data_IF_096371643323
#
_entry.id   IF_096371643323
#
_cell.length_a   1.000
_cell.length_b   1.000
_cell.length_c   1.000
_cell.angle_alpha   90.00
_cell.angle_beta   90.00
_cell.angle_gamma   90.00
#
_symmetry.space_group_name_H-M   'P 1'
#
loop_
_entity.id
_entity.type
_entity.pdbx_description
1 polymer ?
#
# COMPACT_ATOMS: atom_id res chain seq x y z
N UNK A 1 10.34 0.31 -12.62
CA UNK A 1 11.33 1.09 -12.44
C UNK A 1 10.29 2.71 -11.75
N UNK A 2 10.62 2.79 -10.33
CA UNK A 2 10.10 3.16 -9.71
C UNK A 2 10.49 4.99 -10.12
N UNK A 3 9.37 5.71 -9.78
CA UNK A 3 9.11 6.72 -10.27
C UNK A 3 9.66 8.11 -8.78
N UNK A 4 10.78 7.73 -9.06
CA UNK A 4 11.29 8.83 -8.14
C UNK A 4 11.04 10.41 -8.70
N UNK A 5 10.10 10.85 -7.91
CA UNK A 5 9.82 12.29 -8.03
C UNK A 5 10.93 12.83 -7.27
N UNK A 6 11.44 13.93 -8.05
CA UNK A 6 12.52 14.79 -7.59
C UNK A 6 12.13 15.65 -6.28
N UNK A 7 12.99 15.69 -5.45
CA UNK A 7 11.88 16.35 -3.82
C UNK A 7 11.53 17.52 -3.52
N UNK A 8 11.42 18.38 -4.82
CA UNK A 8 11.42 19.60 -4.76
C UNK A 8 9.40 20.49 -5.12
N UNK A 9 8.74 19.04 -6.05
CA UNK A 9 7.28 19.73 -6.00
C UNK A 9 6.20 19.25 -5.30
N UNK A 10 5.72 19.02 -3.98
CA UNK A 10 5.08 18.05 -3.65
C UNK A 10 3.52 18.26 -4.15
N UNK A 11 3.75 17.44 -5.33
CA UNK A 11 2.22 17.89 -6.49
C UNK A 11 1.85 16.22 -6.28
N UNK A 12 0.54 16.19 -6.88
CA UNK A 12 -0.28 15.04 -7.08
C UNK A 12 0.19 14.23 -8.12
N UNK A 13 0.41 13.63 -7.90
CA UNK A 13 0.65 12.24 -9.00
C UNK A 13 0.01 11.49 -9.44
N UNK A 14 -0.44 11.79 -10.97
CA UNK A 14 -1.26 10.44 -11.42
C UNK A 14 -0.83 9.15 -11.86
N UNK A 15 -2.23 8.24 -11.54
CA UNK A 15 -1.09 6.67 -12.19
C UNK A 15 -2.25 6.51 -12.95
N UNK A 16 -2.03 5.97 -14.03
CA UNK A 16 -3.13 4.80 -15.13
C UNK A 16 -2.83 3.45 -14.38
N UNK A 17 -3.35 2.85 -13.35
CA UNK A 17 -3.97 1.81 -13.17
C UNK A 17 -4.99 0.95 -13.84
N UNK A 18 -4.88 -0.99 -13.82
CA UNK A 18 -5.90 -1.69 -13.77
C UNK A 18 -6.79 -2.36 -12.77
N UNK A 19 -7.97 -2.52 -12.59
CA UNK A 19 -8.05 -3.09 -11.43
C UNK A 19 -9.01 -4.47 -12.29
N UNK A 20 -8.62 -5.40 -11.62
CA UNK A 20 -8.53 -6.86 -12.26
C UNK A 20 -9.53 -7.48 -11.20
N UNK A 21 -10.89 -7.87 -11.61
CA UNK A 21 -11.97 -8.07 -10.97
C UNK A 21 -12.94 -10.23 -11.68
N UNK A 22 -12.50 -10.58 -10.78
CA UNK A 22 -13.57 -11.95 -11.18
C UNK A 22 -14.40 -12.20 -9.91
N UNK A 23 -15.38 -13.21 -9.99
CA UNK A 23 -16.35 -14.07 -9.59
C UNK A 23 -15.73 -15.62 -9.33
N UNK A 24 -15.57 -15.75 -7.94
CA UNK A 24 -15.46 -16.98 -7.73
C UNK A 24 -16.55 -17.69 -6.60
N UNK A 25 -17.65 -18.64 -6.96
CA UNK A 25 -18.06 -19.43 -5.94
C UNK A 25 -18.02 -21.09 -5.59
N UNK A 26 -17.17 -21.20 -6.39
CA UNK A 26 -16.37 -22.62 -6.42
C UNK A 26 -15.05 -23.11 -6.05
N UNK A 27 -14.75 -22.27 -5.29
CA UNK A 27 -12.65 -22.22 -4.11
C UNK A 27 -13.28 -21.79 -2.53
N UNK A 28 -12.56 -22.35 -2.11
CA UNK A 28 -12.11 -22.30 -0.89
C UNK A 28 -11.20 -21.17 0.14
N UNK A 29 -11.15 -20.61 1.03
CA UNK A 29 -10.93 -19.39 1.96
C UNK A 29 -9.64 -19.61 1.75
N UNK A 30 -8.67 -21.10 2.12
CA UNK A 30 -7.49 -21.48 1.79
C UNK A 30 -6.70 -21.22 0.27
N UNK A 31 -7.52 -21.29 -0.30
CA UNK A 31 -7.11 -21.41 -2.10
C UNK A 31 -6.93 -19.69 -2.41
N UNK A 32 -8.38 -19.18 -1.94
CA UNK A 32 -8.25 -17.72 -2.01
C UNK A 32 -7.12 -16.47 -1.27
N UNK A 33 -6.91 -17.39 -0.29
CA UNK A 33 -5.21 -16.06 0.70
C UNK A 33 -4.40 -17.01 0.38
N UNK A 34 -4.10 -18.11 -0.85
CA UNK A 34 -2.83 -18.49 -0.97
C UNK A 34 -2.69 -17.61 -2.36
N UNK A 35 -3.87 -17.58 -3.16
CA UNK A 35 -3.61 -16.82 -4.49
C UNK A 35 -3.39 -15.18 -3.97
N UNK A 36 -4.00 -14.53 -3.02
CA UNK A 36 -4.19 -13.27 -2.75
C UNK A 36 -2.30 -12.89 -2.18
N UNK A 37 -1.63 -13.89 -2.03
CA UNK A 37 -0.15 -14.10 -1.39
C UNK A 37 0.26 -13.73 -2.78
N UNK A 38 0.34 -15.02 -3.86
CA UNK A 38 0.77 -15.01 -4.71
C UNK A 38 0.89 -13.49 -5.72
N UNK A 39 -0.33 -13.21 -5.56
CA UNK A 39 -0.64 -11.87 -6.40
C UNK A 39 0.34 -11.01 -6.06
N UNK A 40 0.01 -10.62 -4.36
CA UNK A 40 0.85 -9.75 -3.70
C UNK A 40 2.72 -9.52 -4.15
N UNK A 41 2.96 -10.72 -3.84
CA UNK A 41 4.30 -11.18 -4.54
C UNK A 41 4.66 -11.03 -5.69
N UNK A 42 3.74 -11.45 -6.52
CA UNK A 42 4.20 -10.96 -7.98
C UNK A 42 4.01 -9.23 -8.53
N UNK A 43 3.62 -8.81 -7.22
CA UNK A 43 3.62 -7.08 -7.71
C UNK A 43 2.61 -6.59 -8.03
N UNK A 44 1.23 -7.09 -7.68
CA UNK A 44 0.20 -6.36 -7.15
C UNK A 44 0.37 -5.38 -6.25
N UNK A 45 -0.28 -4.04 -6.53
CA UNK A 45 -0.30 -3.02 -5.80
C UNK A 45 -1.43 -3.14 -4.31
N UNK A 46 -2.75 -3.84 -4.55
CA UNK A 46 -3.22 -4.41 -3.47
C UNK A 46 -4.55 -5.39 -3.96
N UNK A 47 -4.97 -6.32 -3.23
CA UNK A 47 -5.67 -7.36 -3.39
C UNK A 47 -6.28 -7.51 -2.62
N UNK A 48 -7.90 -7.43 -2.95
CA UNK A 48 -8.85 -7.61 -1.51
C UNK A 48 -10.43 -8.53 -2.41
N UNK A 49 -10.86 -8.86 -1.50
CA UNK A 49 -12.19 -9.89 -1.75
C UNK A 49 -13.84 -9.17 -1.20
N UNK A 50 -14.39 -9.24 -1.50
CA UNK A 50 -15.75 -9.10 -0.97
C UNK A 50 -16.82 -10.33 -1.31
N UNK A 51 -17.44 -10.85 0.00
CA UNK A 51 -18.05 -11.52 0.06
C UNK A 51 -19.55 -11.29 -1.25
N UNK A 52 -19.83 -12.08 -1.93
CA UNK A 52 -21.36 -12.07 -2.42
C UNK A 52 -21.95 -12.90 -3.03
N UNK A 53 -23.45 -12.67 -3.13
CA UNK A 53 -24.21 -14.05 -3.48
C UNK A 53 -24.57 -14.26 -5.08
N UNK A 54 -24.24 -15.24 -5.82
CA UNK A 54 -24.42 -14.93 -7.12
C UNK A 54 -25.30 -15.98 -7.57
N UNK A 55 -25.31 -16.16 -8.80
CA UNK A 55 -26.74 -17.14 -9.84
C UNK A 55 -26.61 -18.16 -8.96
N UNK A 56 -28.35 -18.69 -8.75
CA UNK A 56 -29.04 -20.09 -8.05
C UNK A 56 -28.83 -19.67 -6.21
N UNK A 57 -28.35 -18.26 -6.04
CA UNK A 57 -28.13 -18.43 -4.42
C UNK A 57 -27.03 -19.04 -3.87
N UNK A 58 -25.91 -19.01 -4.78
CA UNK A 58 -24.59 -19.47 -4.35
C UNK A 58 -23.96 -18.50 -3.23
N UNK A 59 -23.45 -18.65 -2.30
CA UNK A 59 -22.17 -18.18 -1.55
C UNK A 59 -20.83 -17.63 -2.35
N UNK A 60 -20.08 -16.75 -2.67
CA UNK A 60 -18.68 -16.38 -3.07
C UNK A 60 -18.25 -15.32 -2.95
N UNK A 61 -16.94 -14.96 -3.45
CA UNK A 61 -16.26 -13.89 -3.44
C UNK A 61 -16.21 -12.84 -5.00
N UNK A 62 -15.89 -11.70 -4.44
CA UNK A 62 -15.22 -11.17 -5.86
C UNK A 62 -13.86 -10.61 -5.56
N UNK A 63 -13.04 -11.61 -6.32
CA UNK A 63 -11.11 -10.97 -6.25
C UNK A 63 -11.14 -9.85 -6.95
N UNK A 64 -10.90 -8.78 -6.58
CA UNK A 64 -10.24 -7.86 -6.88
C UNK A 64 -8.63 -7.62 -6.50
N UNK A 65 -8.32 -7.15 -7.87
CA UNK A 65 -6.42 -7.02 -8.16
C UNK A 65 -6.15 -5.61 -8.57
N UNK A 66 -5.63 -4.98 -7.47
CA UNK A 66 -5.09 -3.34 -8.60
C UNK A 66 -3.51 -3.55 -8.80
N UNK A 67 -3.45 -3.40 -10.16
CA UNK A 67 -2.10 -3.62 -10.75
C UNK A 67 -1.55 -1.96 -11.80
N UNK A 68 -0.12 -2.16 -11.80
CA UNK A 68 -0.03 -1.23 -12.93
C UNK A 68 -0.72 -2.24 -14.20
N UNK A 69 -0.74 -1.21 -15.29
CA UNK A 69 -1.22 -1.85 -16.68
C UNK A 69 0.33 -2.93 -17.50
N UNK A 70 1.47 -3.00 -16.45
CA UNK A 70 2.01 -3.67 -17.37
C UNK A 70 2.44 -4.66 -16.88
N UNK A 71 1.92 -4.88 -15.67
CA UNK A 71 1.87 -6.34 -14.94
C UNK A 71 0.53 -6.87 -14.89
N UNK A 72 -0.66 -6.64 -15.94
CA UNK A 72 -1.82 -7.03 -16.30
C UNK A 72 -1.83 -8.64 -16.76
N UNK A 73 -0.98 -9.20 -17.81
CA UNK A 73 -0.68 -10.17 -18.06
C UNK A 73 -0.25 -11.22 -16.83
N UNK A 74 0.62 -10.85 -16.06
CA UNK A 74 1.01 -11.89 -15.35
C UNK A 74 -0.10 -11.73 -13.98
N UNK A 75 -0.99 -11.21 -14.01
CA UNK A 75 -2.10 -10.93 -13.30
C UNK A 75 -2.74 -11.81 -13.46
N UNK A 76 -2.85 -11.90 -14.78
CA UNK A 76 -4.40 -12.41 -14.87
C UNK A 76 -3.58 -14.03 -15.23
N UNK A 77 -2.77 -14.66 -15.36
CA UNK A 77 -1.82 -15.67 -15.72
C UNK A 77 -2.09 -16.18 -14.13
N UNK A 78 -1.81 -15.60 -13.37
CA UNK A 78 -1.93 -16.12 -11.49
C UNK A 78 -3.70 -16.73 -11.75
N UNK A 79 -4.46 -15.33 -11.90
CA UNK A 79 -6.02 -15.70 -11.56
C UNK A 79 -5.88 -16.89 -12.39
N UNK A 80 -6.12 -16.92 -13.23
CA UNK A 80 -7.09 -17.87 -14.25
C UNK A 80 -5.68 -19.50 -13.99
N UNK A 81 -4.53 -19.82 -13.46
CA UNK A 81 -3.79 -21.31 -12.98
C UNK A 81 -4.13 -21.45 -11.69
N UNK A 82 -4.80 -20.64 -11.08
CA UNK A 82 -4.67 -20.77 -9.37
C UNK A 82 -5.99 -20.44 -9.27
N UNK A 83 -6.91 -20.48 -9.45
CA UNK A 83 -8.35 -20.44 -9.59
C UNK A 83 -9.37 -21.32 -10.51
N UNK A 84 -10.50 -21.14 -10.43
CA UNK A 84 -11.58 -21.81 -11.06
C UNK A 84 -12.29 -21.40 -12.37
N UNK A 85 -11.98 -19.35 -12.24
CA UNK A 85 -12.48 -19.01 -13.12
C UNK A 85 -12.01 -18.45 -14.74
N UNK A 86 -13.26 -18.84 -15.31
CA UNK A 86 -12.91 -19.03 -17.12
C UNK A 86 -12.62 -17.62 -17.26
N UNK A 87 -12.91 -16.25 -16.44
CA UNK A 87 -12.74 -14.76 -17.21
C UNK A 87 -12.09 -13.64 -15.83
N UNK A 88 -11.70 -12.82 -16.34
CA UNK A 88 -11.63 -11.83 -15.64
C UNK A 88 -11.66 -10.50 -16.18
N UNK A 89 -12.19 -9.40 -15.58
CA UNK A 89 -12.55 -8.26 -15.90
C UNK A 89 -12.10 -7.11 -15.89
N UNK A 90 -11.21 -6.51 -16.65
CA UNK A 90 -10.47 -5.45 -16.32
C UNK A 90 -11.03 -4.34 -16.83
N UNK A 91 -10.69 -3.66 -15.64
CA UNK A 91 -11.47 -2.11 -15.55
C UNK A 91 -10.07 -1.06 -15.42
N UNK A 92 -10.10 -0.31 -16.40
CA UNK A 92 -8.94 0.80 -16.22
C UNK A 92 -9.35 1.74 -15.03
N UNK A 93 -8.82 2.01 -13.92
CA UNK A 93 -8.49 3.53 -13.16
C UNK A 93 -7.47 4.21 -13.09
N UNK A 94 -8.43 5.87 -12.69
CA UNK A 94 -7.12 6.80 -12.35
C UNK A 94 -7.13 6.77 -10.89
N UNK A 95 -5.46 6.21 -10.12
CA UNK A 95 -5.13 6.57 -9.02
C UNK A 95 -4.35 8.00 -8.69
N UNK A 96 -5.45 9.15 -8.18
CA UNK A 96 -4.16 10.56 -7.52
C UNK A 96 -3.65 10.06 -6.22
N UNK A 97 -2.55 9.86 -6.45
CA UNK A 97 -1.90 10.29 -4.99
C UNK A 97 -0.88 11.14 -4.73
N UNK A 98 -0.17 11.71 -3.25
CA UNK A 98 0.37 12.62 -3.28
C UNK A 98 1.86 12.30 -3.01
N UNK A 99 2.93 12.92 -3.25
CA UNK A 99 4.36 12.35 -3.15
C UNK A 99 4.24 11.54 -1.90
N UNK A 100 4.65 10.39 -2.06
CA UNK A 100 5.72 9.69 -1.38
C UNK A 100 7.24 10.03 -0.81
N UNK A 101 7.75 10.11 0.16
CA UNK A 101 9.16 10.14 0.39
C UNK A 101 8.92 8.57 1.50
N UNK A 102 9.97 8.09 1.53
CA UNK A 102 11.02 7.28 2.25
C UNK A 102 11.66 8.15 3.50
N UNK A 103 11.20 8.65 4.40
CA UNK A 103 12.06 9.20 5.27
C UNK A 103 12.41 8.88 6.54
N UNK A 104 13.25 9.34 7.44
CA UNK A 104 13.74 8.02 8.46
C UNK A 104 13.37 9.04 9.81
N UNK A 105 12.71 8.52 10.92
CA UNK A 105 12.68 9.25 12.18
C UNK A 105 13.29 8.54 13.18
N UNK A 106 13.92 9.40 13.88
CA UNK A 106 14.90 9.24 15.17
C UNK A 106 13.89 8.77 16.62
N UNK A 107 14.12 7.77 16.94
CA UNK A 107 13.33 7.52 18.52
C UNK A 107 14.38 7.34 19.40
N UNK A 108 13.78 7.25 20.52
CA UNK A 108 14.69 6.78 21.82
C UNK A 108 15.33 5.14 21.24
N UNK A 109 14.47 4.40 20.73
CA UNK A 109 14.94 2.93 20.23
C UNK A 109 15.79 2.41 18.52
N UNK A 110 16.21 3.70 18.21
CA UNK A 110 16.65 3.88 16.90
C UNK A 110 16.12 4.56 15.83
N UNK A 111 16.62 4.22 14.71
CA UNK A 111 15.91 4.54 13.45
C UNK A 111 14.76 3.91 12.80
N UNK A 112 13.54 4.85 12.60
CA UNK A 112 12.23 4.55 11.82
C UNK A 112 12.10 4.64 10.91
N UNK A 113 11.62 4.15 9.40
CA UNK A 113 11.21 3.96 8.39
C UNK A 113 9.81 5.18 8.73
N UNK A 114 9.84 6.32 7.75
CA UNK A 114 8.24 6.64 7.68
C UNK A 114 8.03 7.13 6.25
N UNK A 115 7.10 6.71 6.29
CA UNK A 115 6.22 7.31 4.89
C UNK A 115 5.71 8.66 5.12
N UNK A 116 6.02 9.39 4.99
CA UNK A 116 5.90 10.85 4.26
C UNK A 116 4.98 11.32 3.30
N UNK A 117 4.01 11.55 3.42
CA UNK A 117 3.21 12.40 1.79
C UNK A 117 3.09 13.74 2.52
N UNK A 118 3.13 14.59 0.83
CA UNK A 118 3.60 15.75 0.71
C UNK A 118 1.87 16.20 -0.28
N UNK A 119 1.26 17.48 0.26
CA UNK A 119 0.64 18.23 -0.67
C UNK A 119 0.70 19.59 -0.89
N UNK A 120 1.08 19.67 -1.91
CA UNK A 120 1.43 21.30 -2.00
C UNK A 120 2.75 21.98 -0.85
N UNK A 121 3.50 20.96 -1.05
CA UNK A 121 4.66 21.54 -0.11
C UNK A 121 4.61 20.95 1.05
N UNK A 122 3.11 20.59 1.97
CA UNK A 122 2.89 20.61 2.94
C UNK A 122 2.65 18.79 3.42
N UNK A 123 3.36 18.95 4.79
CA UNK A 123 3.02 17.19 5.42
C UNK A 123 1.97 17.28 5.36
N UNK A 124 1.51 16.09 5.01
CA UNK A 124 -0.87 15.79 5.28
C UNK A 124 -0.54 14.59 5.81
N UNK A 125 0.84 13.44 6.01
CA UNK A 125 0.69 12.44 6.31
C UNK A 125 2.01 11.83 6.81
N UNK A 126 2.50 11.35 8.07
CA UNK A 126 3.63 10.57 8.16
C UNK A 126 2.99 9.66 9.34
N UNK A 127 3.72 8.24 8.74
CA UNK A 127 2.85 6.73 9.02
C UNK A 127 4.75 6.20 9.52
N UNK A 128 4.98 5.69 10.52
CA UNK A 128 5.91 4.53 10.66
C UNK A 128 5.53 3.44 10.62
N UNK A 129 6.67 3.09 9.46
CA UNK A 129 6.36 1.58 8.67
C UNK A 129 6.86 0.42 9.95
N UNK A 130 5.68 -0.42 9.67
CA UNK A 130 4.84 -1.17 10.79
C UNK A 130 5.68 -2.51 11.11
N UNK A 131 6.52 -3.01 10.35
CA UNK A 131 7.39 -4.05 10.33
C UNK A 131 8.60 -3.50 11.15
N UNK A 132 9.57 -2.60 10.66
CA UNK A 132 10.69 -1.64 11.62
C UNK A 132 10.44 -1.58 13.21
N UNK A 133 9.22 -1.10 13.23
CA UNK A 133 8.20 -0.84 14.42
C UNK A 133 8.16 -2.24 15.59
N UNK A 134 7.80 -3.43 14.66
CA UNK A 134 7.61 -4.54 14.86
C UNK A 134 8.80 -5.13 16.08
N UNK A 135 10.10 -4.95 15.10
CA UNK A 135 11.19 -5.77 15.55
C UNK A 135 11.82 -4.62 16.19
N UNK A 136 11.72 -3.29 16.07
CA UNK A 136 12.28 -3.10 17.73
C UNK A 136 11.45 -2.96 19.00
N UNK A 137 10.18 -2.73 18.55
CA UNK A 137 9.67 -3.26 19.94
C UNK A 137 9.44 -3.95 20.84
N UNK A 138 9.69 -5.37 19.83
CA UNK A 138 9.96 -6.91 20.38
C UNK A 138 11.99 -6.85 20.87
N UNK A 139 12.76 -6.36 20.19
CA UNK A 139 14.19 -6.53 20.38
C UNK A 139 14.01 -5.55 22.18
N UNK A 140 13.52 -4.11 22.18
CA UNK A 140 13.49 -3.59 23.46
C UNK A 140 12.70 -3.99 24.13
N UNK A 141 11.66 -4.85 23.88
CA UNK A 141 10.42 -5.20 25.21
C UNK A 141 9.62 -3.78 25.24
N UNK A 142 9.40 -2.89 24.06
CA UNK A 142 8.56 -1.83 24.42
C UNK A 142 7.00 -2.06 24.09
N UNK A 143 6.01 -1.35 23.92
CA UNK A 143 4.99 -1.80 23.31
C UNK A 143 5.44 -0.67 21.88
N UNK A 144 4.48 -1.40 20.46
CA UNK A 144 4.78 -1.02 19.16
C UNK A 144 4.04 0.13 18.80
N UNK A 145 3.08 0.64 19.73
CA UNK A 145 2.00 1.64 19.43
C UNK A 145 2.97 3.38 20.22
N UNK A 146 4.29 2.62 20.57
CA UNK A 146 4.60 4.04 21.81
C UNK A 146 5.99 3.97 20.44
N UNK A 147 7.13 3.09 20.12
CA UNK A 147 8.05 3.39 19.09
C UNK A 147 6.90 3.44 17.84
N UNK A 148 5.63 3.52 17.44
CA UNK A 148 4.96 4.74 16.36
C UNK A 148 5.18 5.78 16.59
N UNK A 149 4.35 5.85 18.04
CA UNK A 149 3.80 7.34 17.91
C UNK A 149 5.38 8.26 18.29
N UNK A 150 6.78 7.55 19.04
CA UNK A 150 7.75 8.35 18.88
C UNK A 150 8.53 8.85 17.56
N UNK A 151 8.19 7.99 16.57
CA UNK A 151 9.02 7.92 15.58
C UNK A 151 7.83 9.21 14.17
N UNK A 152 6.87 9.13 14.54
CA UNK A 152 5.91 9.77 13.93
C UNK A 152 5.99 11.18 14.81
N UNK A 153 5.71 11.55 15.72
CA UNK A 153 5.50 12.36 16.33
C UNK A 153 7.30 13.41 16.06
N UNK A 154 8.67 12.64 16.15
CA UNK A 154 9.99 13.32 16.09
C UNK A 154 9.80 13.89 14.57
N UNK A 155 9.22 13.03 13.56
CA UNK A 155 9.58 13.11 12.04
C UNK A 155 8.45 14.57 11.90
N UNK A 156 7.80 14.97 12.14
CA UNK A 156 6.46 15.88 12.50
C UNK A 156 6.81 17.36 13.15
N UNK A 157 7.33 16.85 14.07
CA UNK A 157 8.80 17.62 14.84
C UNK A 157 9.49 18.77 14.26
N UNK A 158 10.39 17.52 13.26
CA UNK A 158 11.73 18.48 12.66
C UNK A 158 11.16 18.79 11.48
N UNK A 159 10.11 18.24 10.66
CA UNK A 159 9.64 19.06 9.61
C UNK A 159 9.30 20.41 9.88
N UNK A 160 8.52 20.29 11.02
CA UNK A 160 8.14 21.94 11.24
C UNK A 160 9.11 22.63 11.32
N UNK A 161 10.39 22.43 12.37
CA UNK A 161 11.36 23.04 12.28
C UNK A 161 11.83 23.49 11.28
N UNK A 162 12.11 22.66 10.33
CA UNK A 162 12.93 22.77 8.76
C UNK A 162 12.12 23.87 8.23
N UNK A 163 10.66 23.96 8.05
CA UNK A 163 9.76 24.59 7.43
C UNK A 163 9.64 25.61 7.81
N UNK A 164 10.01 25.88 9.05
CA UNK A 164 9.89 27.34 9.66
C UNK A 164 11.21 28.48 9.84
N UNK A 165 12.23 27.51 9.48
CA UNK A 165 13.99 27.87 8.93
C UNK A 165 14.18 28.08 7.81
N UNK A 166 13.23 28.21 6.99
CA UNK A 166 13.03 28.24 5.33
C UNK A 166 11.75 29.28 5.37
N UNK A 167 11.17 29.91 6.15
CA UNK A 167 10.16 30.79 6.02
C UNK A 167 10.82 32.24 6.56
N UNK A 168 11.94 32.38 6.67
CA UNK A 168 12.75 33.76 7.70
C UNK A 168 13.53 34.20 6.56
N UNK A 169 13.91 34.15 5.55
CA UNK A 169 15.00 34.31 3.75
C UNK A 169 14.55 35.22 3.59
#
# INVERSE_FOLDING_TARGET
MGGGGTPGEGGLSVEQLVTLETNIDDSTPQILAYVSELLLSAGALDVWMVNAIMKKGRPGVVLHVLCDRSQCDNMLSIILNETTTLGVRIVPCERVAVARLEESALTPWGWVPVKAGYLQGKLVTATAEYEPCAAIARENHVPLKDVKFAAEKWFIENEAREQGQLGLG
#
